data_IF_222616370642
#
_entry.id   IF_222616370642
#
_cell.length_a   1.000
_cell.length_b   1.000
_cell.length_c   1.000
_cell.angle_alpha   90.00
_cell.angle_beta   90.00
_cell.angle_gamma   90.00
#
_symmetry.space_group_name_H-M   'P 1'
#
loop_
_entity.id
_entity.type
_entity.pdbx_description
1 polymer ?
#
# COMPACT_ATOMS: atom_id res chain seq x y z
N UNK A 1 -5.62 -14.15 -11.02
CA UNK A 1 -5.47 -13.12 -10.45
C UNK A 1 -4.73 -12.82 -9.33
N UNK A 2 -3.75 -11.58 -8.98
CA UNK A 2 -3.25 -11.20 -7.85
C UNK A 2 -3.51 -11.54 -6.44
N UNK A 3 -2.68 -11.81 -5.44
CA UNK A 3 -3.23 -11.07 -4.02
C UNK A 3 -2.86 -10.14 -3.63
N UNK A 4 -4.20 -9.63 -2.92
CA UNK A 4 -4.16 -8.34 -1.96
C UNK A 4 -3.75 -8.74 -0.63
N UNK A 5 -3.23 -8.01 -0.04
CA UNK A 5 -2.87 -7.90 1.56
C UNK A 5 -2.97 -6.60 2.07
N UNK A 6 -3.27 -6.29 3.06
CA UNK A 6 -4.05 -4.62 3.75
C UNK A 6 -3.06 -5.05 4.89
N UNK A 7 -1.87 -4.05 4.74
CA UNK A 7 -1.33 -3.65 6.13
C UNK A 7 -1.89 -2.59 7.50
N UNK A 8 -1.45 -2.19 8.51
CA UNK A 8 -2.10 -1.79 9.12
C UNK A 8 -1.38 0.10 8.75
N UNK A 9 -2.55 0.67 8.86
CA UNK A 9 -2.60 2.47 8.15
C UNK A 9 -1.80 3.21 8.86
N UNK A 10 -1.34 2.87 10.36
CA UNK A 10 0.00 4.13 10.74
C UNK A 10 1.14 3.19 10.57
N UNK A 11 1.54 2.68 9.83
CA UNK A 11 2.78 1.43 9.46
C UNK A 11 3.91 2.62 9.01
N UNK A 12 4.54 3.24 9.52
CA UNK A 12 5.46 4.16 9.54
C UNK A 12 6.64 4.04 7.93
N UNK A 13 6.00 3.87 6.92
CA UNK A 13 6.77 3.22 5.72
C UNK A 13 7.40 3.86 5.02
N UNK A 14 7.65 5.82 5.64
CA UNK A 14 8.30 6.65 4.61
C UNK A 14 9.48 7.07 5.68
N UNK A 15 9.11 6.54 7.08
CA UNK A 15 9.85 6.94 8.06
C UNK A 15 10.75 5.59 8.86
N UNK A 16 10.51 4.00 7.82
CA UNK A 16 11.52 3.25 8.33
C UNK A 16 12.71 3.33 7.23
N UNK A 17 13.81 2.96 8.08
CA UNK A 17 15.05 2.22 6.73
C UNK A 17 14.68 1.12 6.62
N UNK A 18 14.39 0.95 5.11
CA UNK A 18 14.76 -0.04 4.31
C UNK A 18 15.47 -0.90 4.46
N UNK A 19 16.53 -0.31 4.78
CA UNK A 19 17.52 -1.37 5.10
C UNK A 19 18.02 -2.33 6.62
N UNK A 20 17.92 -1.20 7.24
CA UNK A 20 18.17 -1.46 8.71
C UNK A 20 17.34 -1.44 9.84
N UNK A 21 15.39 -1.31 9.00
CA UNK A 21 14.97 -1.17 10.28
C UNK A 21 14.50 0.09 11.25
N UNK A 22 15.77 0.90 11.14
CA UNK A 22 15.43 1.94 12.01
C UNK A 22 14.18 3.29 11.93
N UNK A 23 13.75 3.68 12.62
CA UNK A 23 12.77 5.16 12.22
C UNK A 23 13.72 6.17 12.40
N UNK A 24 13.33 6.90 11.13
CA UNK A 24 13.68 8.42 11.48
C UNK A 24 13.28 9.20 12.04
N UNK A 25 13.92 10.30 13.04
CA UNK A 25 13.46 11.16 14.03
C UNK A 25 11.97 11.65 13.42
N UNK A 26 12.54 12.56 12.54
CA UNK A 26 11.51 13.03 11.93
C UNK A 26 11.50 13.00 10.23
N UNK A 27 9.47 13.12 9.48
CA UNK A 27 10.12 13.13 8.09
C UNK A 27 9.34 14.32 7.40
N UNK A 28 9.13 15.76 7.71
CA UNK A 28 8.49 16.39 7.17
C UNK A 28 8.09 16.15 5.62
N UNK A 29 7.35 16.53 5.04
CA UNK A 29 6.23 16.45 3.77
C UNK A 29 7.32 16.76 2.40
N UNK A 30 8.17 17.43 2.98
CA UNK A 30 9.20 18.57 2.23
C UNK A 30 10.77 17.52 1.74
N UNK A 31 10.60 16.62 2.35
CA UNK A 31 11.69 15.84 2.57
C UNK A 31 11.50 14.55 1.75
N UNK A 32 12.13 14.79 0.73
CA UNK A 32 11.99 13.78 -0.65
C UNK A 32 13.49 12.75 -0.87
N UNK A 33 14.13 13.31 0.01
CA UNK A 33 15.23 12.03 0.16
C UNK A 33 16.35 12.36 1.28
N UNK A 34 16.78 11.06 2.23
CA UNK A 34 17.30 11.25 3.49
C UNK A 34 18.41 10.45 3.47
N UNK A 35 19.59 10.41 3.82
CA UNK A 35 20.61 9.46 5.07
C UNK A 35 20.10 8.81 5.82
N UNK A 36 20.27 7.49 6.02
CA UNK A 36 20.09 6.69 7.42
C UNK A 36 21.13 6.60 7.90
N UNK A 37 21.53 6.67 9.34
CA UNK A 37 22.74 6.63 10.24
C UNK A 37 23.68 4.86 9.78
N UNK A 38 22.83 3.84 9.44
CA UNK A 38 23.41 2.80 8.54
C UNK A 38 24.18 3.19 7.41
N UNK A 39 23.93 4.23 6.95
CA UNK A 39 24.71 4.27 5.66
C UNK A 39 23.97 4.84 4.43
N UNK A 40 22.44 3.96 4.81
CA UNK A 40 22.18 3.81 3.10
C UNK A 40 21.21 5.20 2.72
N UNK A 41 20.91 5.55 1.40
CA UNK A 41 20.60 6.78 0.77
C UNK A 41 18.73 6.22 0.53
N UNK A 42 18.39 7.48 0.84
CA UNK A 42 16.67 7.31 0.49
C UNK A 42 16.18 7.67 -0.41
N UNK A 43 14.83 7.65 -1.06
CA UNK A 43 14.48 8.24 -1.99
C UNK A 43 13.17 7.75 -0.92
N UNK A 44 12.12 8.87 -0.70
CA UNK A 44 11.15 8.87 0.18
C UNK A 44 9.95 7.63 -0.02
N UNK A 45 9.63 7.80 -0.96
CA UNK A 45 8.49 7.27 -1.96
C UNK A 45 8.94 5.82 -2.53
N UNK A 46 9.99 5.75 -3.12
CA UNK A 46 10.66 3.98 -3.12
C UNK A 46 11.18 3.82 -1.93
N UNK A 47 11.56 4.55 -0.81
CA UNK A 47 11.63 3.42 0.59
C UNK A 47 10.40 3.16 1.11
N UNK A 48 9.25 3.58 1.04
CA UNK A 48 8.12 3.79 1.12
C UNK A 48 7.40 1.97 0.80
N UNK A 49 7.54 2.54 -0.48
CA UNK A 49 6.92 0.94 -1.55
C UNK A 49 8.21 -0.07 -0.80
N UNK A 50 9.16 -0.01 -0.42
CA UNK A 50 10.00 -1.34 -0.40
C UNK A 50 9.60 -1.18 1.41
N UNK A 51 9.33 -0.64 2.24
CA UNK A 51 8.59 -1.30 3.98
C UNK A 51 7.20 -2.10 3.51
N UNK A 52 6.38 -1.06 2.84
CA UNK A 52 4.78 -1.30 2.40
C UNK A 52 5.33 -3.20 1.85
N UNK A 53 5.83 -3.56 0.74
CA UNK A 53 6.45 -5.07 0.63
C UNK A 53 6.56 -5.62 1.36
N UNK A 54 7.73 -5.29 2.23
CA UNK A 54 8.00 -5.87 3.25
C UNK A 54 6.85 -6.22 3.71
N UNK A 55 6.44 -5.23 4.74
CA UNK A 55 5.27 -5.78 5.63
C UNK A 55 4.17 -6.24 5.19
N UNK A 56 3.60 -6.24 3.79
CA UNK A 56 2.54 -6.86 3.19
C UNK A 56 3.14 -8.46 3.06
N UNK A 57 4.43 -8.96 3.22
CA UNK A 57 4.83 -9.97 2.87
C UNK A 57 4.73 -10.54 4.24
N UNK A 58 5.01 -9.88 5.45
CA UNK A 58 5.25 -10.63 6.61
C UNK A 58 3.64 -10.72 7.03
N UNK A 59 3.36 -10.29 6.95
CA UNK A 59 1.54 -10.11 7.44
C UNK A 59 0.83 -11.30 6.83
N UNK A 60 1.14 -11.31 5.47
CA UNK A 60 0.57 -13.06 4.46
C UNK A 60 1.39 -13.90 5.39
N UNK A 61 2.29 -14.27 5.35
CA UNK A 61 3.06 -15.15 6.25
C UNK A 61 2.18 -15.82 7.35
N UNK A 62 1.93 -14.21 8.73
CA UNK A 62 1.56 -14.46 9.64
C UNK A 62 -0.26 -14.69 9.58
N UNK A 63 -0.76 -14.09 8.17
CA UNK A 63 -2.25 -14.80 8.39
C UNK A 63 -2.35 -16.28 8.33
N UNK A 64 -2.69 -16.73 9.61
CA UNK A 64 -3.43 -17.67 9.21
C UNK A 64 -4.75 -18.33 8.94
N UNK A 65 -4.43 -18.57 7.51
CA UNK A 65 -4.67 -19.58 5.91
C UNK A 65 -5.84 -19.25 6.00
N UNK A 66 -6.80 -18.27 6.20
CA UNK A 66 -8.61 -18.16 5.82
C UNK A 66 -8.48 -17.38 4.70
N UNK A 67 -9.05 -18.23 3.90
CA UNK A 67 -9.63 -18.31 2.05
C UNK A 67 -10.91 -17.31 2.51
N UNK A 68 -10.52 -15.67 2.41
CA UNK A 68 -11.12 -14.98 1.65
C UNK A 68 -11.49 -14.63 0.33
N UNK A 69 -11.66 -15.17 -0.47
CA UNK A 69 -12.50 -15.11 -1.61
C UNK A 69 -13.74 -14.59 -2.00
N UNK A 70 -13.80 -13.26 -2.00
CA UNK A 70 -15.36 -12.60 -2.18
C UNK A 70 -15.46 -13.20 -3.46
N UNK A 71 -17.34 -13.99 -3.63
CA UNK A 71 -18.04 -13.81 -4.96
C UNK A 71 -17.94 -12.89 -5.90
N UNK A 72 -17.23 -13.31 -7.01
CA UNK A 72 -17.00 -12.19 -8.53
C UNK A 72 -18.88 -11.64 -8.36
N UNK A 73 -18.99 -10.24 -8.05
CA UNK A 73 -19.88 -9.69 -8.03
C UNK A 73 -20.23 -9.62 -9.81
N UNK A 74 -21.06 -10.46 -10.07
CA UNK A 74 -21.69 -10.15 -11.71
C UNK A 74 -21.71 -8.73 -11.69
N UNK A 75 -21.21 -7.62 -12.28
CA UNK A 75 -22.09 -5.85 -12.35
C UNK A 75 -23.29 -6.94 -13.18
N UNK A 76 -24.72 -6.06 -12.64
CA UNK A 76 -25.52 -5.83 -13.65
C UNK A 76 -25.60 -4.47 -14.20
N UNK A 77 -25.40 -4.74 -15.90
CA UNK A 77 -25.57 -3.37 -16.94
C UNK A 77 -27.36 -3.09 -16.76
N UNK A 78 -27.64 -2.31 -15.68
CA UNK A 78 -28.91 -1.63 -15.82
C UNK A 78 -28.46 -0.36 -16.72
N UNK A 79 -29.08 -0.55 -17.85
CA UNK A 79 -28.83 0.54 -18.75
C UNK A 79 -30.04 1.56 -18.52
N UNK A 80 -30.05 2.19 -18.03
CA UNK A 80 -31.29 3.64 -17.42
C UNK A 80 -30.80 4.62 -18.92
N UNK A 81 -31.68 3.93 -20.08
CA UNK A 81 -31.53 5.14 -20.89
C UNK A 81 -32.70 6.08 -20.51
N UNK A 82 -31.73 7.27 -21.47
CA UNK A 82 -32.82 8.46 -21.11
C UNK A 82 -33.43 8.89 -22.85
N UNK A 83 -34.80 8.76 -22.14
CA UNK A 83 -35.34 8.74 -23.27
C UNK A 83 -35.52 10.20 -24.06
N UNK A 84 -34.73 10.69 -25.02
CA UNK A 84 -35.00 12.07 -25.57
C UNK A 84 -36.38 12.17 -26.01
N UNK A 85 -37.23 12.92 -25.31
CA UNK A 85 -38.35 13.62 -25.93
C UNK A 85 -38.55 14.26 -27.29
N UNK A 86 -39.15 14.14 -28.38
CA UNK A 86 -39.51 14.39 -29.08
C UNK A 86 -40.66 15.80 -29.24
N UNK A 87 -39.95 17.04 -29.66
CA UNK A 87 -40.60 17.86 -30.40
C UNK A 87 -41.29 18.13 -31.93
#
# INVERSE_FOLDING_TARGET
GRTLVRIDRWFPSSKLCSACGTAAESMPLHVRSWSCLCGAAHDRDINAAKNILAAGRADRLNACGGRVRPSIAVAQADETGSHRGAA
#
